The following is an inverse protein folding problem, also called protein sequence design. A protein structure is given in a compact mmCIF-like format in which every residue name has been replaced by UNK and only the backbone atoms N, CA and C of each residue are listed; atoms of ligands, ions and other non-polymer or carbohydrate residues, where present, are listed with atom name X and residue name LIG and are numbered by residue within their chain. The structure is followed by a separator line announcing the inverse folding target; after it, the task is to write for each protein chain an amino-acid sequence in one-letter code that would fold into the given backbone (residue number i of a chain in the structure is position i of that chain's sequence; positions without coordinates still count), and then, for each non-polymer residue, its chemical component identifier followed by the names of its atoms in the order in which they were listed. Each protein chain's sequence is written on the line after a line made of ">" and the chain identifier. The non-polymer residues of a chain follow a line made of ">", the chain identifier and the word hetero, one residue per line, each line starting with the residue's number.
data_IF_376561467911
#
_entry.id   IF_376561467911
#
_cell.length_a   1.000
_cell.length_b   1.000
_cell.length_c   1.000
_cell.angle_alpha   90.00
_cell.angle_beta   90.00
_cell.angle_gamma   90.00
#
_symmetry.space_group_name_H-M   'P 1'
#
loop_
_entity.id
_entity.type
_entity.pdbx_description
1 polymer ?
#
# COMPACT_ATOMS: atom_id res chain seq x y z
N UNK A 1 -29.45 12.53 -20.42
CA UNK A 1 -28.73 13.36 -19.20
C UNK A 1 -27.33 12.69 -18.43
N UNK A 2 -27.16 11.74 -18.27
CA UNK A 2 -26.17 10.80 -17.57
C UNK A 2 -24.83 10.55 -18.33
N UNK A 3 -25.14 10.29 -19.69
CA UNK A 3 -23.80 10.65 -21.10
C UNK A 3 -23.30 12.11 -20.67
N UNK A 4 -24.13 12.45 -20.77
CA UNK A 4 -23.66 13.93 -21.00
C UNK A 4 -22.84 14.96 -19.71
N UNK A 5 -23.65 14.22 -18.31
CA UNK A 5 -22.27 14.53 -17.11
C UNK A 5 -21.35 13.61 -17.16
N UNK A 6 -21.36 12.50 -17.51
CA UNK A 6 -19.98 11.55 -17.16
C UNK A 6 -19.09 12.28 -18.69
N UNK A 7 -19.63 12.85 -20.05
CA UNK A 7 -18.83 13.48 -20.78
C UNK A 7 -18.19 14.85 -20.29
N UNK A 8 -18.64 15.54 -19.49
CA UNK A 8 -18.63 16.75 -18.74
C UNK A 8 -17.60 16.44 -17.27
N UNK A 9 -17.31 15.38 -16.88
CA UNK A 9 -16.67 15.31 -15.66
C UNK A 9 -15.33 14.56 -16.20
N UNK A 10 -13.79 14.85 -15.36
CA UNK A 10 -12.95 13.97 -15.33
C UNK A 10 -13.65 12.74 -14.97
N UNK A 11 -12.91 11.62 -15.70
CA UNK A 11 -12.97 10.40 -15.54
C UNK A 11 -12.66 9.86 -14.18
N UNK A 12 -12.07 10.54 -13.08
CA UNK A 12 -12.17 9.99 -11.70
C UNK A 12 -13.00 11.02 -10.90
N UNK A 13 -14.08 10.89 -11.88
CA UNK A 13 -15.95 11.84 -10.81
C UNK A 13 -16.88 10.74 -11.40
N UNK A 14 -17.56 10.24 -10.56
CA UNK A 14 -18.71 9.70 -10.40
C UNK A 14 -20.00 10.22 -10.56
N UNK A 15 -21.20 9.76 -11.03
CA UNK A 15 -22.18 11.09 -11.23
C UNK A 15 -22.70 9.95 -10.41
N UNK A 16 -25.06 10.20 -9.81
CA UNK A 16 -25.39 9.29 -9.60
C UNK A 16 -26.98 9.64 -10.22
N UNK A 17 -27.59 8.68 -10.19
CA UNK A 17 -28.77 7.97 -10.87
C UNK A 17 -29.96 7.82 -9.41
N UNK A 18 -31.18 7.92 -9.75
CA UNK A 18 -31.96 7.64 -8.62
C UNK A 18 -32.37 6.15 -8.67
N UNK A 19 -32.33 5.57 -9.63
CA UNK A 19 -33.05 4.01 -9.93
C UNK A 19 -32.30 3.62 -10.58
N UNK A 20 -31.93 2.31 -9.88
CA UNK A 20 -31.33 1.47 -10.54
C UNK A 20 -31.71 0.99 -12.35
N UNK A 21 -32.59 0.71 -12.46
CA UNK A 21 -33.16 0.62 -13.55
C UNK A 21 -32.64 1.88 -15.06
N UNK A 22 -32.35 3.10 -14.38
CA UNK A 22 -31.68 3.85 -15.22
C UNK A 22 -30.41 3.82 -15.75
N UNK A 23 -29.58 3.05 -14.81
CA UNK A 23 -28.38 2.74 -15.04
C UNK A 23 -28.20 1.79 -15.63
N UNK A 24 -28.97 0.36 -15.46
CA UNK A 24 -29.10 -1.05 -16.36
C UNK A 24 -29.47 -0.32 -17.63
N UNK A 25 -30.66 0.64 -18.07
CA UNK A 25 -31.08 0.34 -19.29
C UNK A 25 -29.77 1.50 -19.99
N UNK A 26 -28.85 2.21 -19.54
CA UNK A 26 -28.04 3.16 -19.91
C UNK A 26 -26.95 2.69 -20.70
N UNK A 27 -26.64 1.35 -19.93
CA UNK A 27 -25.56 0.91 -20.62
C UNK A 27 -26.12 -1.02 -21.11
N UNK A 28 -27.36 -1.15 -21.14
CA UNK A 28 -27.79 -2.00 -21.65
C UNK A 28 -27.75 -3.38 -20.81
N UNK A 29 -27.64 -3.28 -19.47
CA UNK A 29 -27.48 -4.46 -18.77
C UNK A 29 -28.89 -5.02 -18.00
N UNK A 30 -29.18 -6.26 -17.61
CA UNK A 30 -29.92 -6.90 -17.12
C UNK A 30 -30.53 -6.14 -15.33
N UNK A 31 -31.86 -6.44 -15.30
CA UNK A 31 -32.22 -6.42 -13.59
C UNK A 31 -31.34 -7.66 -12.84
N UNK A 32 -31.50 -7.27 -11.71
CA UNK A 32 -30.81 -8.15 -10.82
C UNK A 32 -29.40 -8.39 -10.32
N UNK A 33 -28.69 -9.15 -10.10
CA UNK A 33 -27.02 -8.94 -9.44
C UNK A 33 -26.18 -8.92 -10.68
N UNK A 34 -26.94 -9.87 -11.96
CA UNK A 34 -26.50 -10.23 -13.16
C UNK A 34 -25.87 -8.43 -13.99
N UNK A 35 -26.88 -7.51 -13.72
CA UNK A 35 -26.59 -6.40 -14.05
C UNK A 35 -25.24 -5.77 -13.57
N UNK A 36 -24.92 -5.62 -12.25
CA UNK A 36 -24.41 -5.06 -11.22
C UNK A 36 -22.47 -5.38 -12.13
N UNK A 37 -21.74 -4.19 -11.62
CA UNK A 37 -20.63 -4.57 -11.09
C UNK A 37 -19.92 -5.25 -11.65
N UNK A 38 -18.82 -6.10 -12.14
CA UNK A 38 -18.22 -7.13 -12.13
C UNK A 38 -17.15 -6.34 -10.88
N UNK A 39 -15.88 -7.50 -10.66
CA UNK A 39 -14.89 -6.63 -10.23
C UNK A 39 -13.52 -6.16 -10.84
N UNK A 40 -13.74 -6.99 -11.96
CA UNK A 40 -13.26 -6.33 -13.30
C UNK A 40 -13.48 -5.05 -13.91
N UNK A 41 -14.90 -4.83 -13.65
CA UNK A 41 -15.27 -3.83 -14.05
C UNK A 41 -15.15 -2.25 -13.01
N UNK A 42 -15.31 -2.70 -11.94
CA UNK A 42 -15.04 -1.94 -10.55
C UNK A 42 -13.95 -1.11 -10.58
N UNK A 43 -14.02 0.20 -10.52
CA UNK A 43 -13.43 1.13 -10.53
C UNK A 43 -11.79 1.36 -12.02
N UNK A 44 -13.00 0.56 -12.86
CA UNK A 44 -11.87 0.99 -14.58
C UNK A 44 -11.78 2.34 -15.05
N UNK A 45 -12.71 3.06 -14.43
CA UNK A 45 -12.68 4.20 -15.26
C UNK A 45 -14.20 4.30 -16.34
N UNK A 46 -14.10 3.50 -16.46
CA UNK A 46 -15.33 3.05 -17.68
C UNK A 46 -16.76 4.16 -17.48
N UNK A 47 -17.64 4.41 -18.43
CA UNK A 47 -19.02 5.39 -17.86
C UNK A 47 -19.65 4.18 -16.72
N UNK A 48 -19.42 2.61 -17.31
CA UNK A 48 -20.78 1.81 -16.18
C UNK A 48 -20.05 2.22 -14.62
N UNK A 49 -19.16 2.20 -14.60
CA UNK A 49 -17.95 2.33 -13.46
C UNK A 49 -17.89 3.31 -12.44
N UNK A 50 -18.90 4.38 -13.18
CA UNK A 50 -18.98 5.87 -12.65
C UNK A 50 -20.50 6.67 -12.57
N UNK A 51 -21.05 5.34 -12.58
CA UNK A 51 -22.45 5.95 -12.19
C UNK A 51 -23.40 5.22 -11.06
N UNK A 52 -23.16 6.19 -9.60
CA UNK A 52 -23.64 5.31 -8.29
C UNK A 52 -24.69 5.67 -8.39
N UNK A 53 -25.68 5.65 -7.16
CA UNK A 53 -26.92 5.70 -6.97
C UNK A 53 -27.42 6.89 -5.54
N UNK A 54 -28.66 7.55 -5.77
CA UNK A 54 -28.91 8.30 -4.70
C UNK A 54 -30.47 8.01 -4.47
N UNK A 55 -30.44 7.27 -3.41
CA UNK A 55 -32.16 6.92 -3.03
C UNK A 55 -32.72 8.30 -2.67
N UNK A 56 -33.88 9.03 -3.34
CA UNK A 56 -34.43 9.82 -2.78
C UNK A 56 -35.80 9.04 -2.18
N UNK A 57 -36.05 9.68 -1.20
CA UNK A 57 -36.81 8.63 -0.29
C UNK A 57 -36.45 7.11 0.46
N UNK A 58 -35.28 6.91 1.10
CA UNK A 58 -34.95 5.90 1.60
C UNK A 58 -35.48 5.46 2.83
N UNK A 59 -36.00 4.56 2.95
CA UNK A 59 -37.10 3.30 3.84
C UNK A 59 -38.50 3.78 3.95
N UNK A 60 -39.21 5.11 2.60
CA UNK A 60 -40.34 5.57 2.43
C UNK A 60 -41.34 4.61 2.74
N UNK A 61 -41.12 3.33 1.10
CA UNK A 61 -42.17 2.56 1.24
C UNK A 61 -41.46 1.56 0.74
N UNK A 62 -42.18 0.32 0.98
CA UNK A 62 -41.56 -0.96 -0.11
C UNK A 62 -40.17 -0.71 -1.15
N UNK A 63 -40.70 0.37 -1.92
CA UNK A 63 -40.10 0.55 -3.38
C UNK A 63 -39.42 2.26 -2.82
N UNK A 64 -39.42 2.56 -1.83
CA UNK A 64 -38.76 3.41 -1.73
C UNK A 64 -39.44 4.76 -2.50
N UNK A 65 -40.78 4.75 -2.66
CA UNK A 65 -41.60 5.68 -3.36
C UNK A 65 -41.34 5.86 -5.03
N UNK A 66 -40.83 4.42 -5.70
CA UNK A 66 -40.42 4.67 -6.79
C UNK A 66 -38.75 4.66 -6.89
N UNK A 67 -37.92 4.67 -6.19
CA UNK A 67 -36.37 4.39 -6.51
C UNK A 67 -36.58 3.09 -6.49
N UNK A 68 -37.03 1.98 -6.33
CA UNK A 68 -36.90 0.34 -6.56
C UNK A 68 -38.17 0.45 -7.76
N UNK A 69 -37.58 -0.40 -9.17
CA UNK A 69 -38.80 -0.22 -10.21
C UNK A 69 -38.61 -1.74 -10.65
N UNK A 70 -37.92 -2.29 -10.07
CA UNK A 70 -38.17 -3.67 -10.21
C UNK A 70 -38.82 -4.89 -10.00
N UNK A 71 -39.81 -5.64 -10.41
CA UNK A 71 -40.36 -6.90 -10.36
C UNK A 71 -40.03 -8.68 -10.38
N UNK A 72 -39.28 -8.91 -9.32
CA UNK A 72 -39.84 -8.25 -8.07
C UNK A 72 -38.39 -7.41 -7.40
N UNK A 73 -39.06 -6.57 -6.12
CA UNK A 73 -38.28 -5.41 -5.80
C UNK A 73 -36.46 -5.87 -4.98
N UNK A 74 -36.20 -7.67 -4.82
CA UNK A 74 -35.68 -8.11 -4.34
C UNK A 74 -34.08 -7.93 -5.73
N UNK A 75 -34.76 -7.87 -6.93
CA UNK A 75 -33.76 -7.74 -8.10
C UNK A 75 -33.38 -6.30 -7.77
N UNK A 76 -33.69 -5.39 -7.52
CA UNK A 76 -32.79 -3.98 -7.46
C UNK A 76 -32.35 -3.62 -6.48
N UNK A 77 -32.83 -4.62 -5.23
CA UNK A 77 -31.90 -4.73 -3.80
C UNK A 77 -30.71 -5.72 -4.47
N UNK A 78 -30.73 -6.81 -4.62
CA UNK A 78 -29.66 -7.48 -4.85
C UNK A 78 -28.45 -6.79 -6.18
N UNK A 79 -29.26 -5.61 -6.98
CA UNK A 79 -28.28 -5.20 -7.61
C UNK A 79 -27.35 -3.75 -7.35
N UNK A 80 -28.21 -3.50 -6.09
CA UNK A 80 -27.41 -2.36 -5.21
C UNK A 80 -26.87 -2.56 -4.33
N UNK A 81 -26.63 -3.90 -3.52
CA UNK A 81 -25.65 -4.59 -2.63
C UNK A 81 -24.35 -5.57 -3.35
N UNK A 82 -24.43 -5.36 -4.86
CA UNK A 82 -23.29 -5.82 -5.31
C UNK A 82 -22.86 -4.20 -6.05
N UNK A 83 -23.74 -3.67 -6.56
CA UNK A 83 -22.96 -2.76 -7.54
C UNK A 83 -22.66 -1.40 -6.90
N UNK A 84 -23.15 -1.24 -5.32
CA UNK A 84 -22.62 -0.02 -4.88
C UNK A 84 -21.33 -0.17 -3.66
N UNK A 85 -20.86 -2.03 -4.28
CA UNK A 85 -19.23 -2.10 -3.61
C UNK A 85 -18.16 -0.97 -4.13
N UNK A 86 -18.65 -0.98 -5.51
CA UNK A 86 -17.64 0.07 -6.18
C UNK A 86 -17.61 1.92 -6.90
N UNK A 87 -19.08 2.14 -6.30
CA UNK A 87 -19.77 3.48 -6.70
C UNK A 87 -20.08 4.22 -5.60
N UNK A 88 -20.40 5.51 -5.65
CA UNK A 88 -20.98 6.20 -4.61
C UNK A 88 -22.77 5.79 -4.00
N UNK A 89 -23.08 5.64 -2.99
CA UNK A 89 -24.47 5.29 -2.73
C UNK A 89 -24.54 6.58 -1.39
N UNK A 90 -26.12 6.83 -1.58
CA UNK A 90 -26.25 7.57 -0.51
C UNK A 90 -28.33 8.03 -0.99
N UNK A 91 -28.42 9.31 -0.08
CA UNK A 91 -29.70 9.75 -0.22
C UNK A 91 -30.35 10.18 0.67
N UNK A 92 -31.89 10.60 0.93
CA UNK A 92 -32.31 11.00 2.09
C UNK A 92 -33.45 10.34 2.41
N UNK A 93 -34.21 10.64 3.65
CA UNK A 93 -35.12 9.94 3.80
C UNK A 93 -36.60 11.08 4.03
N UNK A 94 -37.96 10.61 3.50
CA UNK A 94 -38.33 11.20 3.39
C UNK A 94 -40.11 10.82 3.69
N UNK A 95 -40.17 9.85 4.43
CA UNK A 95 -41.84 9.33 5.40
C UNK A 95 -41.11 8.60 5.89
N UNK A 96 -42.46 8.77 7.34
CA UNK A 96 -42.07 7.71 8.56
C UNK A 96 -43.06 6.57 7.81
N UNK A 97 -42.32 5.44 8.06
CA UNK A 97 -42.87 4.37 7.73
C UNK A 97 -42.30 3.10 8.75
N UNK A 98 -42.77 3.14 10.14
CA UNK A 98 -42.59 1.84 10.84
C UNK A 98 -43.07 0.55 10.14
N UNK A 99 -42.38 -0.88 10.46
CA UNK A 99 -40.95 -0.58 10.82
C UNK A 99 -39.93 -0.35 9.87
N UNK A 100 -40.16 0.04 8.87
CA UNK A 100 -38.86 -0.07 7.39
C UNK A 100 -38.01 1.42 7.84
N UNK A 101 -38.60 2.29 8.63
CA UNK A 101 -38.24 3.31 8.75
C UNK A 101 -37.09 3.85 9.98
N UNK A 102 -37.49 2.34 10.57
CA UNK A 102 -36.77 2.55 12.10
C UNK A 102 -35.51 1.92 12.22
N UNK A 103 -35.02 2.25 13.40
CA UNK A 103 -33.27 2.47 13.64
C UNK A 103 -32.95 0.75 12.80
N UNK A 104 -33.45 -0.16 13.25
CA UNK A 104 -33.26 -1.64 12.97
C UNK A 104 -32.83 -1.78 11.66
N UNK A 105 -34.14 -1.72 10.54
CA UNK A 105 -33.81 -1.37 9.17
C UNK A 105 -33.05 -0.61 8.40
N UNK A 106 -32.62 0.75 9.29
CA UNK A 106 -32.14 1.83 8.32
C UNK A 106 -30.62 1.26 8.30
N UNK A 107 -30.03 0.67 9.63
CA UNK A 107 -29.04 0.35 9.86
C UNK A 107 -28.22 -0.74 9.00
N UNK A 108 -29.14 -1.54 8.64
CA UNK A 108 -28.96 -2.99 8.21
C UNK A 108 -29.42 -2.52 6.57
N UNK A 109 -29.79 -1.60 5.97
CA UNK A 109 -29.79 -1.17 4.69
C UNK A 109 -28.91 -0.29 4.30
N UNK A 110 -28.48 0.36 5.34
CA UNK A 110 -26.84 1.60 5.21
C UNK A 110 -25.80 0.46 4.89
N UNK A 111 -26.19 -0.25 5.85
CA UNK A 111 -25.04 -1.58 6.01
C UNK A 111 -24.51 -2.08 4.43
N UNK A 112 -25.87 -3.12 4.04
CA UNK A 112 -26.35 -3.55 2.77
C UNK A 112 -25.96 -2.94 1.50
N UNK A 113 -25.80 -1.74 1.33
CA UNK A 113 -25.70 -0.74 0.00
C UNK A 113 -24.80 0.33 -0.08
N UNK A 114 -23.66 0.14 1.53
CA UNK A 114 -22.39 0.78 1.07
C UNK A 114 -22.72 2.19 1.62
N UNK A 115 -24.06 2.68 2.24
CA UNK A 115 -23.96 4.48 1.87
C UNK A 115 -22.98 4.52 3.00
N UNK A 116 -22.25 6.14 1.92
CA UNK A 116 -21.48 6.33 1.80
C UNK A 116 -21.93 8.18 2.47
N UNK A 117 -23.42 8.31 2.28
CA UNK A 117 -23.45 10.02 2.94
C UNK A 117 -25.18 9.46 2.80
N UNK A 118 -25.79 10.31 4.28
CA UNK A 118 -27.08 10.80 4.01
C UNK A 118 -27.16 12.11 3.99
N UNK A 119 -28.54 12.81 3.63
CA UNK A 119 -28.42 14.18 4.19
C UNK A 119 -29.28 14.12 5.33
N UNK A 120 -28.72 14.98 6.43
CA UNK A 120 -28.74 14.77 7.60
C UNK A 120 -30.02 16.09 8.05
N UNK A 121 -30.36 16.64 6.85
CA UNK A 121 -31.41 18.04 7.24
C UNK A 121 -32.58 17.83 6.40
N UNK A 122 -32.77 16.96 5.91
CA UNK A 122 -34.11 16.57 4.83
C UNK A 122 -35.60 16.37 5.99
N UNK A 123 -35.87 14.77 6.23
CA UNK A 123 -36.98 14.19 7.05
C UNK A 123 -36.42 14.33 8.60
N UNK A 124 -36.73 15.32 9.11
CA UNK A 124 -36.36 15.20 10.47
C UNK A 124 -36.80 14.56 11.84
N UNK A 125 -38.19 13.87 10.98
CA UNK A 125 -38.90 13.07 11.52
C UNK A 125 -38.55 11.55 12.05
N UNK A 126 -38.12 11.22 11.01
CA UNK A 126 -37.54 9.48 10.73
C UNK A 126 -36.32 9.94 10.90
N UNK A 127 -35.67 10.83 11.61
CA UNK A 127 -33.94 10.56 11.98
C UNK A 127 -34.07 10.75 13.28
N UNK A 128 -35.01 12.27 13.94
CA UNK A 128 -35.45 11.84 15.30
C UNK A 128 -36.03 10.44 15.80
N UNK A 129 -36.47 9.63 15.39
CA UNK A 129 -37.36 8.71 15.76
C UNK A 129 -35.59 7.43 16.05
N UNK A 130 -34.95 7.35 15.19
CA UNK A 130 -33.62 6.84 15.06
C UNK A 130 -32.60 7.45 17.00
N UNK A 131 -33.32 8.36 17.08
CA UNK A 131 -32.54 8.99 18.58
C UNK A 131 -30.77 8.98 18.54
N UNK A 132 -30.82 10.70 19.47
CA UNK A 132 -29.52 10.67 19.84
C UNK A 132 -28.15 9.85 18.92
N UNK A 133 -28.12 8.14 19.89
CA UNK A 133 -26.87 7.41 20.06
C UNK A 133 -26.80 6.94 18.19
N UNK A 134 -28.00 6.38 18.09
CA UNK A 134 -28.02 5.89 16.42
C UNK A 134 -27.54 6.62 15.54
N UNK A 135 -27.72 7.97 15.56
CA UNK A 135 -27.19 9.07 14.52
C UNK A 135 -25.55 9.25 14.98
N UNK A 136 -25.35 9.24 15.61
CA UNK A 136 -24.01 8.85 16.18
C UNK A 136 -23.01 7.77 15.30
N UNK A 137 -23.93 6.49 15.96
CA UNK A 137 -23.78 5.50 14.97
C UNK A 137 -23.93 5.23 13.63
N UNK A 138 -24.54 6.18 12.62
CA UNK A 138 -24.83 6.40 11.13
C UNK A 138 -23.55 7.85 10.97
N UNK A 139 -23.13 8.79 11.63
CA UNK A 139 -22.20 10.06 11.33
C UNK A 139 -20.69 9.15 11.96
N UNK A 140 -20.35 8.02 12.01
CA UNK A 140 -19.47 7.39 12.22
C UNK A 140 -19.21 5.86 11.37
N UNK A 141 -20.32 5.56 11.02
CA UNK A 141 -19.96 4.47 9.80
C UNK A 141 -20.58 4.23 8.31
N UNK A 142 -21.27 6.09 8.13
CA UNK A 142 -21.29 6.41 6.45
C UNK A 142 -20.01 6.26 5.89
N UNK A 143 -19.96 5.95 4.70
CA UNK A 143 -18.69 5.80 4.23
C UNK A 143 -17.77 5.06 4.72
N UNK A 144 -16.30 5.32 4.67
CA UNK A 144 -15.23 4.25 4.84
C UNK A 144 -14.89 5.25 6.44
N UNK A 145 -14.66 3.85 7.60
CA UNK A 145 -13.83 3.74 9.06
C UNK A 145 -12.84 3.50 9.18
N UNK A 146 -11.40 3.48 8.31
CA UNK A 146 -10.37 2.50 8.43
C UNK A 146 -9.70 2.79 9.95
N UNK A 147 -9.35 1.34 10.50
CA UNK A 147 -9.13 1.53 11.94
C UNK A 147 -7.88 0.58 11.54
N UNK A 148 -6.43 1.22 12.37
CA UNK A 148 -5.18 0.08 11.97
C UNK A 148 -5.47 -0.99 13.13
N UNK A 149 -5.32 -2.00 12.99
CA UNK A 149 -5.31 -2.72 14.13
C UNK A 149 -4.20 -3.22 14.64
N UNK A 150 -3.08 -3.69 13.77
CA UNK A 150 -1.67 -3.96 13.69
C UNK A 150 -0.73 -3.52 12.51
N UNK A 151 0.55 -3.34 12.81
CA UNK A 151 1.49 -3.61 11.82
C UNK A 151 2.86 -4.26 12.42
N UNK A 152 3.42 -5.38 11.25
CA UNK A 152 4.65 -6.33 11.72
C UNK A 152 5.14 -5.92 10.67
N UNK A 153 6.54 -6.03 11.40
CA UNK A 153 7.90 -5.93 9.62
C UNK A 153 8.33 -8.12 10.09
N UNK A 154 7.82 -8.31 8.89
CA UNK A 154 8.31 -9.29 8.61
C UNK A 154 9.93 -10.04 8.38
N UNK A 155 10.53 -10.47 8.96
CA UNK A 155 11.82 -10.37 8.39
C UNK A 155 12.14 -11.80 7.40
N UNK A 156 13.02 -12.19 7.15
CA UNK A 156 13.43 -12.90 5.81
C UNK A 156 14.13 -12.78 4.56
N UNK A 157 14.21 -13.49 3.53
CA UNK A 157 14.92 -12.87 2.29
C UNK A 157 14.78 -11.82 1.82
N UNK A 158 13.39 -10.71 1.70
CA UNK A 158 12.99 -9.55 1.72
C UNK A 158 11.99 -9.09 3.12
N UNK A 159 12.58 -8.39 4.20
CA UNK A 159 12.07 -7.57 5.10
C UNK A 159 10.94 -7.03 4.18
N UNK A 160 10.19 -7.29 5.12
CA UNK A 160 8.67 -6.67 4.47
C UNK A 160 7.88 -5.95 5.90
N UNK A 161 7.20 -4.84 5.43
CA UNK A 161 6.04 -4.28 6.47
C UNK A 161 4.66 -4.71 5.83
N UNK A 162 4.27 -5.06 7.11
CA UNK A 162 2.61 -5.58 6.88
C UNK A 162 1.42 -5.00 7.77
N UNK A 163 0.52 -4.20 7.43
CA UNK A 163 -0.43 -3.43 8.24
C UNK A 163 -1.71 -4.18 7.68
N UNK A 164 -2.21 -4.29 9.22
CA UNK A 164 -3.89 -4.81 9.23
C UNK A 164 -4.70 -3.83 9.02
N UNK A 165 -5.30 -3.12 8.08
CA UNK A 165 -6.58 -1.99 8.53
C UNK A 165 -7.62 -2.92 8.19
N UNK A 166 -8.57 -2.64 9.30
CA UNK A 166 -9.80 -2.65 9.74
C UNK A 166 -11.08 -1.78 8.88
N UNK A 167 -11.99 -1.78 8.09
CA UNK A 167 -12.61 -0.82 8.01
C UNK A 167 -14.00 -1.12 8.30
N UNK A 168 -14.24 -0.55 9.31
CA UNK A 168 -15.76 -0.23 10.43
C UNK A 168 -16.48 0.55 9.21
N UNK A 169 -16.47 1.31 8.52
CA UNK A 169 -17.23 1.66 7.92
C UNK A 169 -18.16 1.02 6.87
N UNK A 170 -19.41 1.19 6.42
CA UNK A 170 -20.37 0.59 5.63
C UNK A 170 -20.10 0.69 4.34
N UNK A 171 -18.81 1.84 3.53
CA UNK A 171 -18.33 1.73 2.33
C UNK A 171 -16.53 1.64 2.46
N UNK A 172 -15.90 1.42 0.86
CA UNK A 172 -14.93 1.88 0.76
C UNK A 172 -15.01 3.40 0.06
N UNK A 173 -14.16 3.58 0.07
CA UNK A 173 -13.57 5.11 -0.64
C UNK A 173 -14.57 4.77 -2.61
N UNK A 174 -15.53 5.31 -2.61
CA UNK A 174 -15.68 5.59 -4.19
C UNK A 174 -14.44 6.19 -4.94
N UNK A 175 -13.78 7.09 -5.03
CA UNK A 175 -12.96 8.33 -5.74
C UNK A 175 -11.41 7.14 -5.12
N UNK A 176 -10.57 7.29 -5.93
CA UNK A 176 -9.82 7.12 -6.12
C UNK A 176 -8.35 7.19 -4.87
N UNK A 177 -7.87 6.19 -4.02
CA UNK A 177 -7.30 6.69 -2.99
C UNK A 177 -5.68 5.90 -1.99
N UNK A 178 -4.68 6.85 -3.23
CA UNK A 178 -3.51 5.90 -3.21
C UNK A 178 -3.20 5.89 -1.62
N UNK A 179 -2.69 4.72 -1.55
CA UNK A 179 -1.95 4.49 0.16
C UNK A 179 -0.30 4.51 -0.44
N UNK A 180 -0.38 4.60 0.72
CA UNK A 180 1.62 4.48 1.17
C UNK A 180 1.96 4.24 2.69
N UNK A 181 3.46 4.00 2.41
CA UNK A 181 4.13 3.67 3.62
C UNK A 181 5.13 4.95 3.69
N UNK A 182 5.02 5.65 4.47
CA UNK A 182 5.84 6.73 4.46
C UNK A 182 7.57 6.55 5.63
N UNK A 183 8.31 6.50 5.60
CA UNK A 183 9.77 5.48 6.28
C UNK A 183 10.82 7.10 6.58
N UNK A 184 10.27 7.96 7.75
CA UNK A 184 11.05 9.01 8.10
C UNK A 184 12.13 8.08 8.53
N UNK A 185 13.83 8.57 8.14
CA UNK A 185 15.23 7.76 8.28
C UNK A 185 16.00 8.64 8.27
N UNK A 186 17.28 8.65 8.60
CA UNK A 186 18.46 9.04 8.71
C UNK A 186 19.13 9.53 7.24
N UNK A 187 18.62 9.32 5.68
CA UNK A 187 18.93 9.76 5.11
C UNK A 187 17.73 10.28 4.43
N UNK A 188 16.65 11.02 5.00
CA UNK A 188 15.29 11.42 4.60
C UNK A 188 14.00 10.28 4.63
N UNK A 189 13.12 10.81 4.14
CA UNK A 189 11.99 10.23 3.95
C UNK A 189 12.07 9.67 2.67
N UNK A 190 12.00 8.18 3.11
CA UNK A 190 11.47 7.58 1.82
C UNK A 190 9.60 6.78 1.64
N UNK A 191 9.29 7.07 0.84
CA UNK A 191 7.79 6.71 0.50
C UNK A 191 7.40 5.33 -0.61
N UNK A 192 6.87 4.50 0.18
CA UNK A 192 6.71 3.30 -0.55
C UNK A 192 5.17 3.09 -1.11
N UNK A 193 4.48 2.21 -2.46
CA UNK A 193 3.54 2.07 -2.60
C UNK A 193 2.63 1.19 -1.84
N UNK A 194 1.26 0.98 -1.45
CA UNK A 194 0.88 -0.06 -0.60
C UNK A 194 -0.45 0.06 -1.72
N UNK A 195 -0.94 0.09 -2.82
CA UNK A 195 -1.85 0.46 -3.45
C UNK A 195 -2.91 1.34 -3.24
N UNK A 196 -4.46 0.92 -3.85
CA UNK A 196 -5.54 1.82 -3.49
C UNK A 196 -6.25 1.46 -2.62
N UNK A 197 -6.71 2.26 -1.61
CA UNK A 197 -7.84 2.02 -0.51
C UNK A 197 -9.21 1.84 -1.15
N UNK A 198 -9.39 1.96 -2.19
CA UNK A 198 -10.73 1.73 -2.69
C UNK A 198 -10.68 -0.14 -2.94
N UNK A 199 -10.02 -0.64 -2.37
CA UNK A 199 -10.02 -2.17 -2.15
C UNK A 199 -10.24 -2.55 -1.11
N UNK A 200 -9.95 -1.74 0.22
CA UNK A 200 -10.36 -1.42 1.38
C UNK A 200 -11.70 -1.92 2.00
N UNK A 201 -12.35 -2.94 1.91
CA UNK A 201 -13.94 -3.21 1.56
C UNK A 201 -14.62 -3.23 2.98
N UNK A 202 -15.94 -2.79 3.50
CA UNK A 202 -16.49 -2.47 5.08
C UNK A 202 -16.33 -3.96 5.68
N UNK A 203 -16.51 -3.57 6.69
CA UNK A 203 -16.68 -5.22 7.50
C UNK A 203 -15.77 -6.05 7.47
N UNK A 204 -14.41 -5.74 6.53
CA UNK A 204 -13.16 -6.44 6.73
C UNK A 204 -12.10 -5.97 7.07
N UNK A 205 -10.99 -6.94 7.19
CA UNK A 205 -9.51 -6.38 7.82
C UNK A 205 -9.12 -7.04 6.64
N UNK A 206 -8.13 -5.75 5.74
CA UNK A 206 -7.23 -5.85 4.70
C UNK A 206 -6.18 -5.61 5.49
N UNK A 207 -4.85 -6.91 4.86
CA UNK A 207 -3.53 -6.82 5.34
C UNK A 207 -3.22 -6.27 3.71
N UNK A 208 -2.60 -5.31 4.38
CA UNK A 208 -1.36 -4.67 3.23
C UNK A 208 0.14 -4.50 3.18
N UNK A 209 0.76 -4.88 2.13
CA UNK A 209 2.37 -5.06 2.84
C UNK A 209 3.12 -4.34 1.56
N UNK A 210 4.30 -3.98 2.02
CA UNK A 210 5.44 -3.42 1.12
C UNK A 210 6.93 -3.89 1.59
N UNK A 211 7.38 -4.40 0.52
CA UNK A 211 8.94 -4.82 0.61
C UNK A 211 9.91 -3.76 0.65
N UNK A 212 10.64 -4.17 2.24
CA UNK A 212 11.42 -2.62 2.64
C UNK A 212 13.18 -3.71 2.40
N UNK A 213 13.32 -4.26 0.82
CA UNK A 213 14.14 -4.63 0.36
C UNK A 213 15.53 -3.81 -0.44
N UNK A 214 14.94 -2.34 -0.37
CA UNK A 214 15.62 -1.51 -1.21
C UNK A 214 15.72 -0.15 -0.29
N UNK A 215 15.07 -0.34 1.03
CA UNK A 215 15.17 0.86 1.57
C UNK A 215 16.53 0.68 2.68
N UNK A 216 17.51 1.61 2.39
CA UNK A 216 18.36 2.07 3.06
C UNK A 216 18.84 0.85 4.38
N UNK A 217 20.10 0.92 4.71
CA UNK A 217 20.31 0.51 6.61
C UNK A 217 19.69 1.64 7.37
N UNK A 218 19.10 1.63 8.14
CA UNK A 218 18.79 2.95 9.19
C UNK A 218 17.53 2.35 10.29
N UNK A 219 17.34 3.38 10.94
CA UNK A 219 16.69 3.11 11.70
C UNK A 219 15.27 4.34 11.23
N UNK A 220 13.88 3.63 11.34
CA UNK A 220 13.02 4.21 10.60
C UNK A 220 11.92 4.16 11.79
N UNK A 221 10.83 5.63 11.62
CA UNK A 221 9.81 6.32 12.01
C UNK A 221 9.02 5.17 10.98
N UNK A 222 8.07 4.52 10.93
CA UNK A 222 6.80 4.70 9.95
C UNK A 222 5.35 5.02 10.24
N UNK A 223 5.16 5.47 9.12
CA UNK A 223 3.48 6.31 9.05
C UNK A 223 3.02 5.70 7.89
N UNK A 224 1.45 5.42 7.65
CA UNK A 224 0.43 5.52 6.58
C UNK A 224 -0.12 6.79 6.16
N UNK A 225 0.39 7.11 4.26
CA UNK A 225 -0.17 8.16 4.17
C UNK A 225 -1.66 7.89 3.22
N UNK A 226 -2.90 8.42 3.08
CA UNK A 226 -3.69 8.40 2.14
C UNK A 226 -4.34 9.72 1.78
N UNK A 227 -3.14 10.07 0.83
CA UNK A 227 -3.54 11.83 0.70
C UNK A 227 -4.63 11.80 -0.51
N UNK A 228 -5.41 12.83 -1.08
CA UNK A 228 -5.96 13.26 -2.44
C UNK A 228 -5.18 12.43 -3.67
N UNK A 229 -5.63 11.84 -4.71
CA UNK A 229 -5.20 11.03 -5.72
C UNK A 229 -4.67 12.24 -6.57
N UNK A 230 -5.48 13.32 -6.62
CA UNK A 230 -5.43 14.65 -7.44
C UNK A 230 -4.46 15.37 -6.64
N UNK A 231 -3.23 15.71 -8.13
CA UNK A 231 -1.75 16.08 -7.57
C UNK A 231 -1.64 17.18 -7.22
N UNK A 232 -2.87 18.56 -7.26
CA UNK A 232 -3.17 19.93 -7.08
C UNK A 232 -3.16 19.87 -5.48
N UNK A 233 -3.89 18.61 -5.08
CA UNK A 233 -4.04 18.53 -3.14
C UNK A 233 -3.59 17.42 -2.69
N UNK A 234 -2.79 16.65 -3.19
CA UNK A 234 -2.06 15.10 -2.85
C UNK A 234 -1.46 15.72 -1.71
N UNK A 235 -0.69 16.59 -1.60
CA UNK A 235 -0.04 17.57 -0.89
C UNK A 235 -0.49 18.39 0.54
N UNK A 236 -1.55 18.37 0.32
CA UNK A 236 -2.35 19.32 1.22
C UNK A 236 -2.69 18.73 2.66
N UNK A 237 -3.08 18.38 3.49
CA UNK A 237 -3.15 17.49 4.33
C UNK A 237 -4.54 17.02 4.68
N UNK A 238 -5.52 18.69 4.67
CA UNK A 238 -6.87 18.42 4.76
C UNK A 238 -7.61 17.60 3.72
N UNK A 239 -6.85 16.97 3.35
CA UNK A 239 -7.34 16.13 2.15
C UNK A 239 -6.61 14.55 2.02
N UNK A 240 -6.35 14.42 3.00
CA UNK A 240 -5.73 13.18 3.44
C UNK A 240 -6.63 12.72 4.34
N UNK A 241 -7.15 10.90 4.43
CA UNK A 241 -7.75 10.13 5.19
C UNK A 241 -6.58 9.87 6.74
N UNK A 242 -7.67 10.41 7.78
CA UNK A 242 -7.20 10.49 8.50
C UNK A 242 -8.26 9.06 9.48
N UNK A 243 -7.12 8.06 10.10
CA UNK A 243 -7.74 6.62 10.90
C UNK A 243 -7.97 7.06 11.65
N UNK A 244 -9.09 6.06 12.35
CA UNK A 244 -9.68 6.28 13.81
C UNK A 244 -8.76 5.88 14.53
N UNK A 245 -8.11 5.71 14.78
CA UNK A 245 -6.96 5.22 15.90
C UNK A 245 -6.73 7.22 16.77
N UNK A 246 -6.82 6.62 17.60
CA UNK A 246 -6.15 7.83 18.81
C UNK A 246 -5.28 8.19 19.45
N UNK A 247 -4.57 9.70 18.81
CA UNK A 247 -2.86 9.80 19.11
C UNK A 247 -1.95 9.32 17.60
N UNK A 248 -2.62 8.99 16.72
CA UNK A 248 -1.79 8.36 15.67
C UNK A 248 -1.86 9.75 14.59
N UNK A 249 -2.49 10.60 14.44
CA UNK A 249 -2.66 11.67 13.63
C UNK A 249 -1.95 12.40 13.33
N UNK A 250 -0.95 12.93 12.40
CA UNK A 250 0.08 14.14 12.27
C UNK A 250 -0.94 15.26 11.19
N UNK A 251 -1.32 15.88 11.89
CA UNK A 251 -2.24 16.97 11.34
C UNK A 251 -1.11 17.75 10.20
N UNK A 252 0.18 18.11 10.41
CA UNK A 252 1.00 18.93 9.68
C UNK A 252 1.28 18.20 8.21
N UNK A 253 1.68 16.75 8.39
CA UNK A 253 2.26 15.71 7.33
C UNK A 253 1.00 15.01 6.51
N UNK A 254 -0.26 14.95 7.66
CA UNK A 254 -1.32 14.03 6.86
C UNK A 254 -1.16 13.18 6.72
N UNK A 255 -0.65 12.09 7.74
CA UNK A 255 0.06 10.50 7.76
C UNK A 255 -0.54 10.43 9.38
N UNK A 256 -1.16 9.08 9.41
CA UNK A 256 -1.03 8.13 10.48
C UNK A 256 0.18 7.29 11.16
N UNK A 257 0.50 7.41 12.02
CA UNK A 257 1.20 7.34 12.81
C UNK A 257 1.24 5.73 12.79
N UNK A 258 2.34 4.64 12.83
CA UNK A 258 1.96 3.13 12.75
C UNK A 258 2.42 3.10 14.47
N UNK A 259 3.25 3.93 15.22
CA UNK A 259 3.80 3.63 15.84
C UNK A 259 4.92 2.40 16.04
N UNK A 260 5.35 2.37 14.82
CA UNK A 260 6.48 1.42 14.10
C UNK A 260 7.90 1.75 13.99
N UNK A 261 8.69 1.19 15.29
CA UNK A 261 9.77 1.55 14.07
C UNK A 261 10.18 0.53 13.99
N UNK A 262 11.30 0.53 12.55
CA UNK A 262 12.10 -0.02 11.62
C UNK A 262 13.28 -0.14 11.73
N UNK A 263 14.41 -1.39 12.03
CA UNK A 263 15.28 -1.50 11.88
C UNK A 263 16.11 -1.69 10.70
N UNK A 264 16.29 -1.66 9.92
CA UNK A 264 17.43 -2.25 8.58
C UNK A 264 19.13 -1.82 9.04
N UNK A 265 19.40 -3.20 8.60
CA UNK A 265 20.96 -3.53 9.07
C UNK A 265 21.74 -4.01 7.45
N UNK A 266 23.06 -3.47 7.55
CA UNK A 266 23.62 -4.14 6.16
C UNK A 266 24.29 -5.27 7.20
N UNK A 267 25.04 -5.88 6.23
CA UNK A 267 25.46 -7.27 7.02
C UNK A 267 26.60 -7.02 7.57
N UNK A 268 27.17 -8.15 8.91
CA UNK A 268 28.59 -7.32 9.49
C UNK A 268 29.87 -7.74 8.69
N UNK A 269 30.48 -7.02 9.28
CA UNK A 269 31.94 -6.68 8.74
C UNK A 269 32.68 -8.09 8.06
N UNK A 270 33.27 -8.49 7.39
CA UNK A 270 33.88 -9.75 7.06
C UNK A 270 35.21 -9.59 7.82
N UNK A 271 35.32 -10.90 8.46
CA UNK A 271 36.61 -11.49 9.67
C UNK A 271 38.12 -11.20 8.32
N UNK A 272 38.88 -10.95 9.29
CA UNK A 272 40.43 -10.99 8.70
C UNK A 272 40.21 -11.44 7.22
N UNK A 273 40.39 -11.43 6.12
CA UNK A 273 40.33 -12.24 5.12
C UNK A 273 42.29 -12.91 5.00
N UNK A 274 42.37 -13.85 4.18
CA UNK A 274 43.84 -14.56 4.40
C UNK A 274 44.47 -14.15 2.34
N UNK A 275 45.15 -14.19 2.17
CA UNK A 275 45.68 -13.41 0.83
C UNK A 275 47.19 -14.58 0.52
N UNK A 276 46.74 -15.19 -0.32
CA UNK A 276 48.02 -15.63 -1.41
C UNK A 276 48.24 -15.43 -2.41
N UNK A 277 49.81 -15.32 -2.80
CA UNK A 277 49.94 -15.05 -4.46
C UNK A 277 51.03 -16.16 -4.65
N UNK A 278 50.64 -16.75 -6.16
CA UNK A 278 50.68 -17.94 -6.68
C UNK A 278 51.45 -17.69 -8.10
N UNK A 279 52.91 -17.01 -8.64
CA UNK A 279 53.60 -15.98 -9.53
C UNK A 279 52.23 -14.67 -9.77
N UNK A 280 51.90 -14.29 -10.61
CA UNK A 280 50.90 -13.19 -10.87
C UNK A 280 49.42 -13.33 -10.34
N UNK A 281 48.75 -14.15 -9.91
CA UNK A 281 47.59 -14.50 -9.39
C UNK A 281 47.72 -14.49 -7.87
N UNK A 282 46.74 -13.56 -7.69
CA UNK A 282 46.73 -13.33 -6.01
C UNK A 282 45.65 -14.64 -5.88
N UNK A 283 45.15 -15.14 -4.76
CA UNK A 283 44.43 -15.09 -4.22
C UNK A 283 43.98 -14.71 -2.85
N UNK A 284 42.31 -14.51 -2.59
CA UNK A 284 42.05 -13.97 -1.54
C UNK A 284 41.08 -14.88 -1.05
N UNK A 285 41.13 -15.57 0.55
CA UNK A 285 39.87 -16.21 0.99
C UNK A 285 39.26 -15.47 2.28
N UNK A 286 37.98 -16.06 2.44
CA UNK A 286 37.04 -15.42 3.71
C UNK A 286 36.07 -16.19 4.15
N UNK A 287 35.59 -15.99 5.21
CA UNK A 287 34.39 -16.73 5.49
C UNK A 287 33.62 -15.59 5.75
N UNK A 288 31.90 -15.91 5.34
CA UNK A 288 30.62 -15.28 5.33
C UNK A 288 30.68 -14.31 6.72
N UNK A 289 30.38 -13.31 6.66
CA UNK A 289 30.02 -12.19 8.13
C UNK A 289 29.15 -13.23 8.87
N UNK A 290 29.10 -12.63 9.63
CA UNK A 290 28.21 -13.74 11.44
C UNK A 290 26.99 -12.92 11.07
N UNK A 291 27.00 -11.82 10.37
CA UNK A 291 24.94 -11.86 10.09
C UNK A 291 25.31 -11.18 8.81
N UNK A 292 24.01 -11.17 8.21
CA UNK A 292 23.94 -10.52 6.53
C UNK A 292 22.81 -9.67 6.62
N UNK A 293 22.67 -9.48 8.06
CA UNK A 293 21.71 -8.37 8.44
C UNK A 293 20.30 -8.53 7.97
N UNK A 294 19.59 -6.97 7.38
CA UNK A 294 18.06 -7.69 7.24
C UNK A 294 17.81 -7.60 6.07
N UNK A 295 18.71 -7.69 4.96
CA UNK A 295 18.48 -8.73 3.95
C UNK A 295 19.38 -10.05 3.60
N UNK A 296 19.40 -11.01 2.75
CA UNK A 296 20.40 -11.79 2.08
C UNK A 296 21.67 -10.90 0.97
N UNK A 297 22.73 -11.81 1.37
CA UNK A 297 23.42 -11.38 0.80
C UNK A 297 23.20 -11.56 -0.53
N UNK A 298 23.90 -10.49 -1.41
CA UNK A 298 23.94 -10.51 -2.79
C UNK A 298 25.50 -10.60 -3.36
N UNK A 299 26.39 -10.47 -2.76
CA UNK A 299 27.84 -10.78 -2.89
C UNK A 299 28.81 -10.10 -2.16
N UNK A 300 29.81 -10.66 -2.32
CA UNK A 300 30.94 -9.77 -1.86
C UNK A 300 32.19 -8.63 -3.03
N UNK A 301 32.43 -7.62 -2.35
CA UNK A 301 33.26 -6.78 -2.97
C UNK A 301 34.72 -6.74 -2.71
N UNK A 302 35.81 -7.67 -3.22
CA UNK A 302 37.43 -7.89 -2.50
C UNK A 302 37.49 -7.31 -3.31
N UNK A 303 38.63 -6.19 -2.34
CA UNK A 303 39.43 -5.37 -2.70
C UNK A 303 40.78 -5.33 -2.54
N UNK A 304 41.80 -5.68 -3.63
CA UNK A 304 43.29 -5.44 -3.37
C UNK A 304 43.80 -4.09 -3.10
N UNK A 305 44.73 -4.29 -2.80
CA UNK A 305 45.59 -2.68 -2.36
C UNK A 305 47.17 -2.71 -2.31
N UNK A 306 47.70 -2.36 -3.54
CA UNK A 306 49.06 -2.08 -3.53
C UNK A 306 50.03 -0.88 -2.10
N UNK A 307 50.82 -1.30 -2.13
CA UNK A 307 51.47 -0.12 -1.14
C UNK A 307 52.06 0.93 -1.36
N UNK A 308 51.90 1.12 -3.44
CA UNK A 308 52.13 2.53 -3.75
C UNK A 308 50.05 3.03 -4.09
N UNK A 309 49.37 2.22 -3.60
CA UNK A 309 48.18 3.31 -3.49
C UNK A 309 47.07 2.28 -4.61
N UNK A 310 47.68 1.72 -5.36
CA UNK A 310 46.88 0.96 -6.58
C UNK A 310 45.93 0.12 -5.79
N UNK A 311 44.87 0.30 -6.81
CA UNK A 311 43.34 -0.61 -6.09
C UNK A 311 42.81 -1.88 -7.13
N UNK A 312 42.81 -3.17 -7.22
CA UNK A 312 41.26 -3.67 -7.86
C UNK A 312 40.75 -4.28 -7.27
N UNK A 313 39.75 -4.42 -7.61
CA UNK A 313 38.36 -5.06 -6.98
C UNK A 313 37.40 -5.76 -7.87
N UNK A 314 37.09 -6.94 -6.95
CA UNK A 314 36.30 -8.29 -7.52
C UNK A 314 35.26 -7.88 -7.26
N UNK A 315 33.68 -8.57 -7.52
CA UNK A 315 32.38 -8.35 -7.16
C UNK A 315 32.28 -10.03 -7.43
N UNK A 316 32.25 -10.65 -6.48
CA UNK A 316 31.75 -12.02 -6.37
C UNK A 316 30.27 -12.72 -5.77
N UNK A 317 30.13 -13.66 -6.21
CA UNK A 317 28.30 -14.11 -5.36
C UNK A 317 28.38 -14.28 -4.23
N UNK A 318 27.03 -14.07 -3.46
CA UNK A 318 26.97 -14.05 -2.05
C UNK A 318 27.33 -15.46 -1.14
N UNK A 319 27.62 -16.68 -2.91
CA UNK A 319 28.48 -18.22 -2.41
C UNK A 319 29.85 -18.23 -1.75
N UNK A 320 30.33 -17.20 -2.95
CA UNK A 320 31.31 -17.44 -2.82
C UNK A 320 32.69 -17.31 -1.12
N UNK A 321 33.42 -18.13 -1.16
CA UNK A 321 34.13 -18.14 -0.34
C UNK A 321 35.91 -17.61 -0.29
N UNK A 322 36.34 -17.12 -1.58
CA UNK A 322 37.39 -16.79 -2.50
C UNK A 322 37.04 -15.79 -3.76
N UNK A 323 38.05 -15.31 -4.11
CA UNK A 323 38.35 -14.73 -5.01
C UNK A 323 39.80 -14.52 -5.78
N UNK A 324 39.82 -14.69 -6.83
CA UNK A 324 40.99 -14.69 -7.59
C UNK A 324 41.13 -13.33 -8.20
N UNK A 325 42.62 -12.49 -8.30
CA UNK A 325 43.34 -11.64 -9.14
C UNK A 325 43.87 -12.33 -10.11
N UNK A 326 43.70 -12.32 -11.31
CA UNK A 326 44.55 -12.84 -12.33
C UNK A 326 45.39 -11.42 -12.75
N UNK A 327 46.81 -11.62 -13.20
CA UNK A 327 47.65 -10.47 -13.83
C UNK A 327 48.00 -9.68 -12.67
N UNK A 328 47.91 -9.74 -11.49
CA UNK A 328 48.89 -8.46 -10.44
C UNK A 328 50.15 -8.01 -11.12
N UNK A 329 50.29 -6.90 -10.78
CA UNK A 329 51.66 -6.12 -11.10
C UNK A 329 52.85 -6.97 -9.95
N UNK A 330 53.62 -6.85 -9.77
CA UNK A 330 54.62 -6.91 -8.98
C UNK A 330 54.64 -5.63 -7.79
N UNK A 331 54.65 -6.28 -6.55
CA UNK A 331 54.64 -5.43 -5.41
C UNK A 331 53.77 -6.22 -3.93
N UNK A 332 53.72 -5.30 -3.08
CA UNK A 332 53.30 -5.46 -1.67
C UNK A 332 51.75 -5.55 -2.08
N UNK A 333 51.14 -6.47 -1.49
CA UNK A 333 49.41 -6.38 -1.80
C UNK A 333 48.74 -7.01 -0.44
N UNK A 334 47.99 -6.09 -0.32
CA UNK A 334 46.73 -6.40 0.71
C UNK A 334 45.55 -6.64 0.53
N UNK A 335 44.29 -7.17 1.08
CA UNK A 335 43.45 -7.46 0.71
C UNK A 335 42.31 -6.74 1.83
N UNK A 336 40.95 -6.46 1.35
CA UNK A 336 40.05 -6.38 2.36
C UNK A 336 38.68 -7.06 1.54
N UNK A 337 37.89 -7.08 2.35
CA UNK A 337 36.43 -7.63 1.60
C UNK A 337 35.41 -7.10 2.41
N UNK A 338 33.99 -6.62 1.70
CA UNK A 338 33.21 -6.06 1.84
C UNK A 338 31.86 -7.01 1.45
N UNK A 339 30.94 -7.43 2.43
CA UNK A 339 30.16 -8.03 2.09
C UNK A 339 28.76 -7.16 1.53
N UNK A 340 28.00 -7.21 1.11
CA UNK A 340 26.65 -6.89 0.50
C UNK A 340 25.54 -7.24 0.21
N UNK A 341 24.27 -6.41 0.87
CA UNK A 341 22.87 -6.63 0.77
C UNK A 341 21.94 -6.02 0.45
N UNK A 342 20.72 -6.49 0.16
CA UNK A 342 19.82 -5.23 -0.05
C UNK A 342 19.87 -3.69 0.14
N UNK A 343 20.22 -3.80 1.51
CA UNK A 343 20.37 -2.70 2.55
C UNK A 343 21.44 -1.52 2.39
N UNK A 344 22.64 -2.60 1.93
CA UNK A 344 24.11 -1.35 1.21
C UNK A 344 25.31 -2.46 1.44
N UNK A 345 26.11 -2.07 1.86
CA UNK A 345 27.58 -2.52 2.02
C UNK A 345 27.99 -2.44 3.19
N UNK A 346 28.41 -3.72 4.06
CA UNK A 346 28.97 -3.93 5.13
C UNK A 346 30.49 -2.90 5.42
N UNK A 347 30.91 -2.93 6.63
CA UNK A 347 32.11 -2.01 6.73
C UNK A 347 32.99 -3.01 6.08
N UNK A 348 34.02 -2.39 5.64
CA UNK A 348 35.18 -3.63 4.97
C UNK A 348 35.94 -4.26 6.35
N UNK A 349 36.43 -5.43 6.08
CA UNK A 349 37.04 -5.96 6.80
C UNK A 349 38.62 -5.50 7.35
N UNK A 350 39.34 -5.81 8.15
CA UNK A 350 40.55 -5.42 8.55
C UNK A 350 41.27 -6.62 7.32
N UNK A 351 42.24 -5.81 7.38
CA UNK A 351 42.92 -5.43 5.71
C UNK A 351 44.04 -7.15 6.14
N UNK A 352 44.05 -7.68 5.20
CA UNK A 352 44.60 -9.15 5.41
C UNK A 352 46.05 -8.86 5.94
N UNK A 353 47.18 -9.72 5.78
CA UNK A 353 48.41 -9.92 5.92
C UNK A 353 49.03 -9.69 4.60
N UNK A 354 50.47 -9.28 4.63
CA UNK A 354 51.07 -8.61 3.14
C UNK A 354 51.61 -9.98 1.88
N UNK A 355 50.94 -10.07 1.37
CA UNK A 355 51.48 -10.77 -0.26
C UNK A 355 52.26 -10.22 -0.92
N UNK A 356 52.99 -11.07 -1.48
CA UNK A 356 54.58 -10.12 -2.70
C UNK A 356 54.33 -10.63 -3.95
N UNK A 357 53.59 -10.18 -4.55
CA UNK A 357 53.66 -10.76 -5.89
C UNK A 357 55.14 -10.30 -6.86
N UNK A 358 56.00 -11.18 -7.03
CA UNK A 358 56.73 -11.19 -7.82
C UNK A 358 56.95 -11.23 -9.30
N UNK A 359 57.80 -10.15 -9.32
CA UNK A 359 57.84 -10.11 -11.23
C UNK A 359 58.08 -11.41 -11.54
N UNK A 360 56.96 -12.30 -12.76
CA UNK A 360 56.73 -13.54 -13.44
C UNK A 360 57.96 -12.80 -14.71
N UNK A 361 58.67 -14.13 -14.72
CA UNK A 361 59.19 -13.98 -16.22
C UNK A 361 58.08 -15.08 -17.33
N UNK A 362 57.63 -13.67 -18.18
CA UNK A 362 56.33 -14.06 -19.27
C UNK A 362 57.37 -15.38 -19.23
N UNK A 363 57.01 -16.54 -19.24
CA UNK A 363 57.28 -17.69 -20.49
C UNK A 363 56.37 -17.12 -21.40
N UNK A 364 57.27 -16.82 -22.58
CA UNK A 364 57.72 -16.23 -23.92
C UNK A 364 56.90 -18.02 -24.45
N UNK A 365 55.87 -18.66 -24.47
CA UNK A 365 55.65 -19.66 -25.94
C UNK A 365 55.62 -18.91 -27.26
N UNK A 366 56.77 -19.44 -27.73
CA UNK A 366 56.71 -19.52 -29.28
C UNK A 366 55.34 -21.02 -30.29
#
# INVERSE_FOLDING_TARGET
>A
MTAALLAALPESRSVQVRTMLSKQQAFDRPTGAAGALTEAEGFSGTPVSRVGHHNDCFLAAPDDWGTFLSDPLSLDQEYLEADTRFVPMGGETCNVNPPRSQWASASAEMARYHYSYLNRDYNQDVLDSWRADNLVEVAKNLGYRFVLEESRVTGGPTPTLEIDVRNEGWAAPYNERPAYVVLDGPQGRVTLPLGDARTWAPGETTTVSVSLATVPAGRYAASLALPAAEPSIAADPRFAIQTANVGTWDAAAGVNDLQQTIELSTPAAVAKPRIAADGSDVRVSFAAPSSEGSSPLSGYRVTLTSASGDSRTLEVSATASQATFEDVPAGRWRATVTAVNGQGDAEASPRSATAVVHPGDRAHGD
#
